data_IF_025340300841
#
_entry.id   IF_025340300841
#
_cell.length_a   1.000
_cell.length_b   1.000
_cell.length_c   1.000
_cell.angle_alpha   90.00
_cell.angle_beta   90.00
_cell.angle_gamma   90.00
#
_symmetry.space_group_name_H-M   'P 1'
#
loop_
_entity.id
_entity.type
_entity.pdbx_description
1 polymer ?
#
# COMPACT_ATOMS: atom_id res chain seq x y z
N UNK A 1 18.53 27.51 13.09
CA UNK A 1 17.70 26.36 14.17
C UNK A 1 16.55 26.07 13.38
N UNK A 2 16.42 24.98 13.16
CA UNK A 2 14.95 24.44 12.52
C UNK A 2 14.12 24.05 13.83
N UNK A 3 13.09 24.81 13.61
CA UNK A 3 11.95 24.15 14.49
C UNK A 3 11.14 22.58 14.57
N UNK A 4 11.31 22.32 15.26
CA UNK A 4 10.54 20.94 15.07
C UNK A 4 8.89 20.89 14.67
N UNK A 5 8.78 20.38 14.00
CA UNK A 5 7.51 20.47 12.85
C UNK A 5 6.84 20.00 14.20
N UNK A 6 4.99 20.64 13.89
CA UNK A 6 4.39 20.05 15.02
C UNK A 6 3.47 19.10 14.57
N UNK A 7 3.76 18.51 15.57
CA UNK A 7 3.06 16.89 15.40
C UNK A 7 2.26 16.61 16.81
N UNK A 8 1.61 15.33 16.72
CA UNK A 8 0.27 15.05 17.78
C UNK A 8 1.01 13.63 17.87
N UNK A 9 1.63 13.19 18.85
CA UNK A 9 2.00 11.17 19.04
C UNK A 9 0.80 11.16 20.11
N UNK A 10 0.70 9.52 19.77
CA UNK A 10 -0.32 8.72 20.49
C UNK A 10 0.05 7.52 21.29
N UNK A 11 -0.26 6.71 21.60
CA UNK A 11 0.66 5.18 22.42
C UNK A 11 -0.97 4.46 21.70
N UNK A 12 -0.61 2.99 22.05
CA UNK A 12 -1.57 1.97 21.81
C UNK A 12 -3.21 2.49 21.57
N UNK A 13 -2.82 3.11 20.25
CA UNK A 13 -4.17 3.39 18.78
C UNK A 13 -4.54 2.11 18.91
N UNK A 14 -6.22 1.97 18.17
CA UNK A 14 -7.14 1.17 17.80
C UNK A 14 -7.64 1.61 16.58
N UNK A 15 -7.67 1.52 15.50
CA UNK A 15 -8.36 1.37 14.30
C UNK A 15 -9.86 0.12 14.20
N UNK A 16 -10.72 0.52 14.16
CA UNK A 16 -12.39 0.14 14.54
C UNK A 16 -13.04 0.13 13.33
N UNK A 17 -13.46 -0.54 12.31
CA UNK A 17 -14.36 -0.36 11.27
C UNK A 17 -15.84 -1.48 11.41
N UNK A 18 -17.22 -0.55 11.66
CA UNK A 18 -18.14 -0.96 12.09
C UNK A 18 -18.15 -1.86 13.77
N UNK A 19 -17.92 -3.27 14.00
CA UNK A 19 -17.42 -4.24 15.30
C UNK A 19 -15.74 -4.62 15.11
N UNK A 20 -15.31 -4.63 14.12
CA UNK A 20 -14.23 -5.03 14.14
C UNK A 20 -12.93 -4.34 14.07
N UNK A 21 -11.80 -5.14 15.37
CA UNK A 21 -10.76 -4.28 15.51
C UNK A 21 -9.85 -4.59 13.67
N UNK A 22 -9.74 -3.19 13.09
CA UNK A 22 -8.96 -3.55 11.93
C UNK A 22 -7.40 -3.64 12.38
N UNK A 23 -7.10 -3.00 13.30
CA UNK A 23 -5.91 -2.71 13.69
C UNK A 23 -5.41 -2.11 15.13
N UNK A 24 -4.53 -2.36 15.52
CA UNK A 24 -3.60 -2.07 16.97
C UNK A 24 -2.84 -1.35 16.17
N UNK A 25 -2.16 -0.09 16.95
CA UNK A 25 -0.70 0.39 16.58
C UNK A 25 -0.36 0.67 17.79
N UNK A 26 0.83 0.78 18.13
CA UNK A 26 1.27 1.18 19.53
C UNK A 26 2.07 2.43 19.31
N UNK A 27 2.34 2.75 18.14
CA UNK A 27 2.78 4.41 18.20
C UNK A 27 2.26 5.28 16.96
N UNK A 28 1.28 5.95 16.70
CA UNK A 28 0.58 6.90 16.10
C UNK A 28 1.53 8.32 15.99
N UNK A 29 1.70 9.10 15.03
CA UNK A 29 2.56 10.53 14.99
C UNK A 29 1.29 10.93 13.40
N UNK A 30 1.34 12.14 14.26
CA UNK A 30 0.60 13.03 13.36
C UNK A 30 1.19 14.40 13.16
N UNK A 31 1.60 14.74 12.33
CA UNK A 31 2.24 15.86 11.34
C UNK A 31 1.23 16.66 10.79
N UNK A 32 1.20 18.06 11.47
CA UNK A 32 0.38 18.93 10.79
C UNK A 32 1.06 19.88 10.09
N UNK A 33 0.43 20.91 9.45
CA UNK A 33 1.23 22.30 8.88
C UNK A 33 0.39 23.34 9.96
N UNK A 34 1.88 23.96 9.50
CA UNK A 34 1.99 25.07 10.49
C UNK A 34 0.97 26.85 10.04
N UNK A 35 0.80 26.24 8.65
CA UNK A 35 0.14 27.54 8.17
C UNK A 35 -1.84 27.45 8.72
N UNK A 36 -2.32 26.34 9.52
CA UNK A 36 -3.63 25.77 10.12
C UNK A 36 -3.13 25.87 11.37
N UNK A 37 -2.34 25.85 11.99
CA UNK A 37 -2.02 25.65 13.21
C UNK A 37 -3.03 26.52 14.25
N UNK A 38 -3.66 27.72 14.04
CA UNK A 38 -4.57 28.46 14.84
C UNK A 38 -5.82 28.32 14.60
N UNK A 39 -6.40 28.02 13.39
CA UNK A 39 -7.69 27.70 13.22
C UNK A 39 -7.92 25.99 13.36
N UNK A 40 -8.60 25.65 14.06
CA UNK A 40 -8.93 24.41 14.69
C UNK A 40 -9.92 23.48 13.50
N UNK A 41 -10.42 24.43 12.99
CA UNK A 41 -11.92 24.44 11.88
C UNK A 41 -10.83 23.49 10.63
N UNK A 42 -9.47 23.98 10.39
CA UNK A 42 -9.02 23.65 8.93
C UNK A 42 -7.39 22.97 9.08
N UNK A 43 -7.32 22.03 9.92
CA UNK A 43 -6.08 21.31 10.38
C UNK A 43 -5.62 20.10 8.89
N UNK A 44 -5.02 20.83 8.20
CA UNK A 44 -3.96 20.32 7.37
C UNK A 44 -3.18 19.06 7.94
N UNK A 45 -3.60 17.71 7.37
CA UNK A 45 -2.44 16.76 7.77
C UNK A 45 -1.07 16.73 6.78
N UNK A 46 0.12 17.17 7.40
CA UNK A 46 1.57 16.64 6.02
C UNK A 46 2.01 15.51 6.51
N UNK A 47 1.90 14.52 7.48
CA UNK A 47 2.28 13.37 7.51
C UNK A 47 1.84 12.47 8.60
N UNK A 48 1.19 11.33 7.95
CA UNK A 48 1.32 10.06 9.38
C UNK A 48 2.32 9.13 9.17
N UNK A 49 2.83 8.84 10.77
CA UNK A 49 3.79 7.71 10.76
C UNK A 49 3.12 6.94 11.72
N UNK A 50 2.50 5.52 11.13
CA UNK A 50 2.26 4.35 12.05
C UNK A 50 3.63 3.43 12.43
N UNK A 51 3.77 3.09 13.81
CA UNK A 51 4.78 2.65 14.04
C UNK A 51 4.15 0.75 14.97
N UNK A 52 4.75 0.32 14.45
CA UNK A 52 4.41 -1.45 15.30
C UNK A 52 3.07 -1.70 15.33
N UNK A 53 2.30 -1.48 14.15
CA UNK A 53 0.72 -1.75 13.32
C UNK A 53 0.40 -3.25 13.64
N UNK A 54 -0.33 -4.13 13.74
CA UNK A 54 -1.09 -5.29 13.79
C UNK A 54 -2.31 -4.82 12.80
N UNK A 55 -1.95 -5.48 11.26
CA UNK A 55 -3.09 -4.81 10.56
C UNK A 55 -3.76 -6.28 10.43
N UNK A 56 -5.32 -6.56 10.43
CA UNK A 56 -5.89 -7.70 10.36
C UNK A 56 -6.63 -7.71 9.38
N UNK A 57 -6.33 -8.24 7.79
CA UNK A 57 -6.97 -8.33 6.75
C UNK A 57 -7.49 -9.47 6.50
N UNK A 58 -8.70 -9.00 6.01
CA UNK A 58 -9.79 -10.37 5.56
C UNK A 58 -10.23 -10.17 4.63
N UNK A 59 -11.26 -10.79 3.75
CA UNK A 59 -12.33 -10.80 2.77
C UNK A 59 -13.33 -9.51 3.07
N UNK A 60 -14.07 -8.99 4.02
CA UNK A 60 -14.64 -8.61 4.88
C UNK A 60 -14.21 -6.87 4.52
N UNK A 61 -13.01 -6.74 5.20
CA UNK A 61 -12.86 -5.22 5.58
C UNK A 61 -11.74 -4.96 4.12
N UNK A 62 -11.61 -5.62 3.32
CA UNK A 62 -9.96 -5.30 2.09
C UNK A 62 -10.45 -4.00 1.69
N UNK A 63 -12.20 -3.77 1.36
CA UNK A 63 -12.56 -2.63 0.81
C UNK A 63 -12.22 -1.27 1.90
N UNK A 64 -12.22 -1.51 3.22
CA UNK A 64 -11.31 -0.14 4.63
C UNK A 64 -9.78 0.26 3.82
N UNK A 65 -8.94 -1.23 3.64
CA UNK A 65 -7.73 -0.13 3.06
C UNK A 65 -7.43 0.09 1.80
N UNK A 66 -8.67 -0.45 0.79
CA UNK A 66 -8.40 -0.17 -0.50
C UNK A 66 -8.71 1.42 -0.48
N UNK A 67 -9.88 1.67 0.59
CA UNK A 67 -10.29 3.31 0.09
C UNK A 67 -9.31 4.41 0.93
N UNK A 68 -8.41 3.75 1.84
CA UNK A 68 -7.45 3.98 2.92
C UNK A 68 -6.59 4.84 1.36
N UNK A 69 -6.09 3.79 0.82
CA UNK A 69 -5.27 4.04 -0.87
C UNK A 69 -5.79 4.74 -1.91
N UNK A 70 -6.81 4.70 -2.09
CA UNK A 70 -7.51 5.00 -3.68
C UNK A 70 -8.05 6.46 -3.48
N UNK A 71 -7.36 7.00 -2.17
CA UNK A 71 -7.88 8.91 -2.75
C UNK A 71 -6.76 9.20 -3.51
N UNK A 72 -7.70 10.61 -4.23
CA UNK A 72 -7.17 11.12 -5.60
C UNK A 72 -6.20 12.13 -4.71
N UNK A 73 -5.05 12.26 -5.67
CA UNK A 73 -3.92 13.25 -4.75
C UNK A 73 -3.64 13.29 -3.27
N UNK A 74 -3.47 12.29 -2.80
CA UNK A 74 -3.03 12.28 -1.27
C UNK A 74 -2.19 13.73 -0.81
N UNK A 75 -2.52 14.73 -0.37
CA UNK A 75 -2.28 16.03 0.19
C UNK A 75 -1.23 15.64 1.49
N UNK A 76 -0.95 14.50 1.80
CA UNK A 76 0.10 14.07 2.51
C UNK A 76 0.06 12.76 2.41
N UNK A 77 1.57 12.76 3.62
CA UNK A 77 2.94 11.67 3.09
C UNK A 77 1.98 10.55 4.34
N UNK A 78 2.18 9.27 4.33
CA UNK A 78 1.91 7.87 4.83
C UNK A 78 2.98 7.01 5.15
N UNK A 79 3.65 6.72 6.54
CA UNK A 79 4.53 5.89 6.52
C UNK A 79 4.39 4.83 7.52
N UNK A 80 4.22 3.38 7.64
CA UNK A 80 4.18 2.44 8.29
C UNK A 80 5.60 2.06 8.80
N UNK A 81 5.71 2.04 9.63
CA UNK A 81 7.25 1.18 10.14
C UNK A 81 6.91 0.20 11.18
N UNK A 82 7.66 -1.34 10.81
CA UNK A 82 7.48 -2.39 11.73
C UNK A 82 6.61 -3.08 12.06
N UNK A 83 6.04 -3.23 11.00
CA UNK A 83 4.26 -3.78 11.68
C UNK A 83 3.87 -4.91 10.64
N UNK A 84 2.87 -5.06 11.24
CA UNK A 84 2.85 -6.31 10.65
C UNK A 84 1.20 -6.46 10.16
N UNK A 85 0.72 -7.19 8.44
CA UNK A 85 -0.11 -7.60 8.43
C UNK A 85 -0.94 -9.11 8.21
N UNK A 86 -1.49 -9.33 8.93
CA UNK A 86 -1.90 -10.70 8.91
C UNK A 86 -3.05 -10.86 7.87
N UNK A 87 -3.15 -11.53 7.26
CA UNK A 87 -3.94 -12.22 6.43
C UNK A 87 -4.95 -13.76 7.08
N UNK A 88 -6.36 -12.72 7.32
CA UNK A 88 -7.40 -13.74 7.82
C UNK A 88 -8.31 -14.77 6.90
N UNK A 89 -8.74 -15.79 7.35
CA UNK A 89 -9.71 -16.31 6.72
C UNK A 89 -11.08 -15.96 7.17
N UNK A 90 -12.30 -16.78 5.94
CA UNK A 90 -13.05 -15.90 6.53
C UNK A 90 -13.53 -16.81 8.40
N UNK A 91 -13.01 -17.64 8.81
CA UNK A 91 -13.04 -18.25 9.95
C UNK A 91 -12.22 -17.67 11.26
N UNK A 92 -11.41 -16.60 10.63
CA UNK A 92 -10.43 -15.73 11.43
C UNK A 92 -9.08 -16.44 11.82
N UNK A 93 -9.07 -17.37 11.13
CA UNK A 93 -7.49 -18.28 11.04
C UNK A 93 -6.92 -17.49 10.08
N UNK A 94 -5.29 -17.20 10.60
CA UNK A 94 -4.09 -16.45 10.06
C UNK A 94 -3.99 -17.73 9.31
N UNK A 95 -3.84 -16.95 7.54
CA UNK A 95 -3.27 -18.21 6.39
C UNK A 95 -1.78 -17.97 6.59
N UNK A 96 -1.53 -16.66 6.65
CA UNK A 96 0.15 -15.95 6.72
C UNK A 96 -0.09 -14.75 7.42
N UNK A 97 1.56 -14.08 7.48
CA UNK A 97 1.75 -13.36 8.53
C UNK A 97 2.96 -12.21 6.92
N UNK A 98 2.24 -10.60 7.10
CA UNK A 98 3.34 -10.09 6.01
C UNK A 98 4.12 -9.45 7.13
N UNK A 99 5.27 -9.27 7.13
CA UNK A 99 6.06 -8.48 8.23
C UNK A 99 6.42 -6.96 7.07
N UNK A 100 6.32 -6.06 7.46
CA UNK A 100 6.28 -4.47 7.18
C UNK A 100 7.27 -3.74 7.70
N UNK A 101 8.98 -3.93 6.91
CA UNK A 101 9.99 -3.34 7.57
C UNK A 101 9.60 -1.65 7.70
N UNK A 102 9.43 -1.35 6.26
CA UNK A 102 8.93 0.02 6.02
C UNK A 102 8.18 0.24 5.02
N UNK A 103 7.00 0.80 4.78
CA UNK A 103 6.32 1.29 3.51
C UNK A 103 5.72 2.83 4.02
N UNK A 104 6.35 3.54 2.33
CA UNK A 104 5.51 4.94 2.28
C UNK A 104 5.07 5.09 1.12
N UNK A 105 3.75 5.69 1.19
CA UNK A 105 2.87 6.47 0.54
C UNK A 105 2.90 8.14 0.42
N UNK A 106 2.73 8.76 -0.93
CA UNK A 106 2.80 10.10 -0.99
C UNK A 106 2.10 10.51 -2.48
N UNK A 107 1.75 11.28 -2.82
CA UNK A 107 1.62 11.94 -3.78
C UNK A 107 3.28 12.58 -4.48
N UNK A 108 3.45 12.22 -5.79
CA UNK A 108 4.88 13.23 -6.14
C UNK A 108 3.96 14.07 -7.31
N UNK A 109 3.93 15.55 -6.96
CA UNK A 109 3.21 16.23 -7.95
C UNK A 109 3.93 16.75 -9.23
N UNK A 110 5.07 16.22 -9.34
CA UNK A 110 6.06 16.93 -10.51
C UNK A 110 5.59 15.30 -11.58
N UNK A 111 5.31 14.01 -11.33
CA UNK A 111 4.73 13.03 -11.81
C UNK A 111 3.82 12.94 -12.18
N UNK A 112 2.76 13.82 -11.03
CA UNK A 112 1.74 13.21 -10.78
C UNK A 112 0.93 11.34 -10.79
N UNK A 113 1.74 11.26 -9.80
CA UNK A 113 1.64 10.15 -9.23
C UNK A 113 1.42 9.91 -8.74
N UNK A 114 0.49 9.02 -7.69
CA UNK A 114 0.32 8.36 -6.46
C UNK A 114 1.73 6.98 -6.51
N UNK A 115 3.02 7.15 -5.35
CA UNK A 115 3.34 6.45 -4.95
C UNK A 115 3.74 5.74 -3.62
N UNK A 116 3.68 4.17 -3.72
CA UNK A 116 4.16 3.44 -2.92
C UNK A 116 5.40 2.34 -2.69
N UNK A 117 6.35 2.72 -1.79
CA UNK A 117 7.26 1.81 -1.93
C UNK A 117 7.25 1.51 -0.66
N UNK A 118 7.87 0.41 -0.67
CA UNK A 118 7.57 -1.04 0.68
C UNK A 118 8.51 -2.29 0.66
N UNK A 119 9.15 -2.63 2.07
CA UNK A 119 10.28 -3.73 2.25
C UNK A 119 9.63 -4.07 2.99
N UNK A 120 9.86 -5.34 2.70
CA UNK A 120 8.49 -6.36 3.45
C UNK A 120 9.44 -7.73 3.61
N UNK A 121 8.61 -8.70 4.34
CA UNK A 121 8.74 -9.88 4.37
C UNK A 121 7.83 -10.75 4.49
N UNK A 122 7.90 -11.69 3.98
CA UNK A 122 6.91 -12.95 3.94
C UNK A 122 7.38 -14.37 3.87
N UNK A 123 7.10 -15.54 4.75
CA UNK A 123 7.78 -16.82 4.63
C UNK A 123 9.32 -16.39 4.99
N UNK A 124 9.66 -15.44 5.57
CA UNK A 124 11.05 -15.27 5.80
C UNK A 124 11.51 -14.62 4.60
N UNK A 125 11.23 -14.72 3.67
CA UNK A 125 11.79 -14.18 1.86
C UNK A 125 11.51 -12.55 2.30
N UNK A 126 12.61 -11.91 2.38
CA UNK A 126 12.51 -9.99 2.35
C UNK A 126 12.21 -9.61 0.66
N UNK A 127 11.10 -9.15 0.57
CA UNK A 127 10.81 -8.13 -1.07
C UNK A 127 10.72 -6.74 -0.74
N UNK A 128 10.64 -6.22 -1.82
CA UNK A 128 10.62 -4.34 -2.16
C UNK A 128 9.30 -4.99 -3.46
N UNK A 129 8.18 -3.66 -2.81
CA UNK A 129 7.59 -3.20 -3.38
C UNK A 129 7.11 -1.78 -4.28
N UNK A 130 7.47 -1.52 -5.52
CA UNK A 130 6.90 0.01 -5.72
C UNK A 130 5.68 -0.12 -6.93
N UNK A 131 5.22 0.63 -6.28
CA UNK A 131 3.98 1.09 -7.37
C UNK A 131 3.87 2.44 -7.11
N UNK A 132 3.23 2.76 -8.94
CA UNK A 132 2.97 4.15 -9.42
C UNK A 132 1.25 4.12 -9.78
N UNK A 133 0.56 4.88 -9.05
CA UNK A 133 -0.48 4.63 -9.39
C UNK A 133 -1.37 6.11 -10.19
N UNK A 134 -1.32 6.43 -11.55
CA UNK A 134 -1.68 7.42 -12.40
C UNK A 134 -3.15 7.59 -12.44
N UNK A 135 -3.53 8.31 -11.72
CA UNK A 135 -5.22 8.72 -11.44
C UNK A 135 -5.55 9.00 -13.01
N UNK A 136 -4.52 10.08 -13.63
CA UNK A 136 -5.54 11.00 -14.97
C UNK A 136 -4.93 10.13 -15.88
N UNK A 137 -3.91 9.28 -16.27
CA UNK A 137 -3.88 8.33 -17.25
C UNK A 137 -4.59 7.31 -17.14
N UNK A 138 -5.11 6.91 -15.97
CA UNK A 138 -5.79 5.85 -15.35
C UNK A 138 -4.47 4.29 -15.64
N UNK A 139 -3.45 4.52 -14.96
CA UNK A 139 -2.55 3.41 -15.25
C UNK A 139 -1.91 3.01 -13.95
N UNK A 140 -1.63 2.07 -13.56
CA UNK A 140 -1.09 1.35 -12.28
C UNK A 140 0.19 0.62 -12.96
N UNK A 141 1.43 1.11 -12.44
CA UNK A 141 2.99 0.07 -12.38
C UNK A 141 3.04 -0.18 -11.61
N UNK A 142 3.67 -1.47 -10.94
CA UNK A 142 3.99 -2.55 -10.01
C UNK A 142 5.37 -2.45 -10.35
N UNK A 143 6.38 -3.18 -9.09
CA UNK A 143 7.32 -3.70 -9.45
C UNK A 143 7.79 -4.63 -8.19
N UNK A 144 7.74 -5.75 -7.90
CA UNK A 144 7.96 -6.81 -7.03
C UNK A 144 9.44 -7.20 -7.22
N UNK A 145 10.21 -7.24 -6.62
CA UNK A 145 12.01 -7.96 -6.34
C UNK A 145 11.86 -8.32 -4.82
N UNK A 146 12.65 -10.04 -5.41
CA UNK A 146 13.11 -10.76 -4.11
C UNK A 146 14.39 -11.07 -4.50
N UNK A 147 14.88 -10.60 -4.11
CA UNK A 147 16.41 -10.71 -4.40
C UNK A 147 16.88 -12.56 -3.99
N UNK A 148 16.55 -12.38 -2.88
CA UNK A 148 17.35 -14.21 -2.71
C UNK A 148 16.64 -15.33 -3.50
N UNK A 149 15.52 -14.76 -4.03
CA UNK A 149 15.08 -16.12 -5.32
C UNK A 149 15.38 -15.18 -7.19
N UNK A 150 15.95 -14.38 -7.13
CA UNK A 150 16.50 -13.46 -8.39
C UNK A 150 15.24 -13.79 -9.29
N UNK A 151 13.81 -12.94 -8.27
CA UNK A 151 12.71 -12.74 -9.16
C UNK A 151 12.18 -11.59 -9.12
N UNK A 152 11.94 -11.25 -10.54
CA UNK A 152 11.76 -9.65 -10.48
C UNK A 152 10.01 -10.03 -11.28
N UNK A 153 9.63 -8.96 -10.71
CA UNK A 153 7.84 -8.79 -11.27
C UNK A 153 8.03 -7.51 -12.13
N UNK A 154 7.68 -6.90 -12.93
CA UNK A 154 7.33 -5.68 -13.56
C UNK A 154 5.88 -5.94 -14.33
N UNK A 155 4.79 -5.24 -13.79
CA UNK A 155 3.49 -5.48 -14.25
C UNK A 155 2.88 -3.82 -14.51
N UNK A 156 2.00 -3.51 -15.43
CA UNK A 156 1.41 -2.53 -15.63
C UNK A 156 0.06 -2.70 -16.35
N UNK A 157 -0.77 -2.17 -15.54
CA UNK A 157 -2.09 -2.12 -16.04
C UNK A 157 -2.67 -0.65 -15.75
N UNK A 158 -3.99 -0.65 -17.11
CA UNK A 158 -4.61 -0.27 -17.45
C UNK A 158 -6.16 -0.28 -17.07
N UNK A 159 -7.00 0.71 -16.29
CA UNK A 159 -7.92 0.65 -15.51
C UNK A 159 -9.13 1.75 -16.45
N UNK A 160 -10.42 1.26 -16.12
CA UNK A 160 -11.11 1.82 -16.23
C UNK A 160 -12.33 1.72 -15.07
N UNK A 161 -13.53 2.10 -15.44
CA UNK A 161 -14.35 2.24 -14.04
C UNK A 161 -14.85 0.59 -14.11
N UNK A 162 -14.66 -0.52 -14.69
CA UNK A 162 -15.35 -1.85 -14.58
C UNK A 162 -14.23 -2.80 -15.18
N UNK A 163 -13.14 -2.60 -15.75
CA UNK A 163 -12.24 -3.17 -16.33
C UNK A 163 -10.58 -3.06 -16.00
N UNK A 164 -9.80 -4.04 -15.75
CA UNK A 164 -8.21 -3.87 -15.55
C UNK A 164 -7.67 -4.72 -16.79
N UNK A 165 -7.20 -3.79 -18.01
CA UNK A 165 -6.19 -4.60 -18.27
C UNK A 165 -4.71 -5.01 -17.95
N UNK A 166 -4.01 -5.61 -18.29
CA UNK A 166 -2.19 -5.58 -18.03
C UNK A 166 -1.55 -6.74 -18.00
N UNK A 167 -0.17 -6.24 -18.18
CA UNK A 167 0.66 -6.94 -18.33
C UNK A 167 1.79 -7.12 -17.37
N UNK A 168 1.85 -8.68 -17.40
CA UNK A 168 3.68 -8.78 -16.33
C UNK A 168 4.07 -9.15 -16.65
N UNK A 169 5.59 -8.57 -16.68
CA UNK A 169 6.73 -9.18 -17.34
C UNK A 169 7.61 -10.11 -16.42
N UNK A 170 7.64 -11.21 -16.02
CA UNK A 170 8.07 -12.20 -15.07
C UNK A 170 9.76 -12.62 -15.17
N UNK A 171 10.17 -12.10 -14.59
CA UNK A 171 11.99 -12.49 -14.49
C UNK A 171 11.92 -13.45 -13.48
N UNK A 172 12.16 -14.74 -13.82
CA UNK A 172 12.63 -15.53 -12.43
C UNK A 172 14.16 -16.37 -13.02
N UNK A 173 15.01 -16.01 -12.00
CA UNK A 173 16.63 -16.68 -12.86
C UNK A 173 17.27 -16.20 -14.02
N UNK A 174 17.33 -17.09 -15.19
CA UNK A 174 17.19 -16.51 -16.33
C UNK A 174 16.35 -16.68 -17.29
N UNK A 175 15.16 -16.97 -16.99
CA UNK A 175 13.85 -16.81 -17.94
C UNK A 175 13.30 -15.61 -17.34
N UNK A 176 12.64 -15.48 -19.04
CA UNK A 176 11.89 -14.23 -18.67
C UNK A 176 10.15 -14.73 -19.31
N UNK A 177 9.42 -14.74 -18.65
CA UNK A 177 7.62 -14.93 -18.46
C UNK A 177 6.91 -13.51 -18.91
N UNK A 178 5.86 -13.53 -19.52
CA UNK A 178 5.05 -12.63 -19.87
C UNK A 178 3.57 -12.94 -19.40
N UNK A 179 3.19 -12.53 -18.87
CA UNK A 179 1.46 -12.77 -18.16
C UNK A 179 0.79 -11.67 -18.79
N UNK A 180 -0.23 -11.85 -19.88
CA UNK A 180 -1.28 -10.99 -19.86
C UNK A 180 -2.55 -11.03 -19.30
N UNK A 181 -3.31 -10.25 -18.99
CA UNK A 181 -4.68 -10.56 -18.00
C UNK A 181 -5.76 -9.18 -18.30
N UNK A 182 -6.42 -10.22 -17.84
CA UNK A 182 -7.90 -8.89 -18.14
C UNK A 182 -8.87 -9.49 -17.05
N UNK A 183 -9.08 -8.57 -16.04
CA UNK A 183 -10.11 -8.40 -15.65
C UNK A 183 -11.89 -7.58 -15.68
N UNK A 184 -12.59 -8.21 -15.51
CA UNK A 184 -14.16 -7.71 -16.30
C UNK A 184 -15.26 -7.92 -15.64
N UNK A 185 -15.93 -7.75 -14.53
CA UNK A 185 -17.08 -8.24 -14.29
C UNK A 185 -17.27 -9.42 -13.36
N UNK A 186 -16.30 -9.52 -12.43
CA UNK A 186 -15.91 -10.47 -11.55
C UNK A 186 -14.96 -11.73 -12.44
N UNK A 187 -14.81 -11.95 -13.53
CA UNK A 187 -14.34 -12.68 -14.60
C UNK A 187 -12.55 -12.47 -14.48
N UNK A 188 -11.84 -12.91 -14.04
CA UNK A 188 -10.40 -13.03 -14.66
C UNK A 188 -9.78 -13.88 -15.88
N UNK A 189 -9.05 -13.73 -16.78
CA UNK A 189 -9.08 -14.45 -17.80
C UNK A 189 -7.41 -14.20 -18.19
N UNK A 190 -6.28 -14.27 -18.10
CA UNK A 190 -5.07 -14.63 -18.40
C UNK A 190 -4.40 -15.51 -19.46
N UNK A 191 -3.06 -15.28 -19.89
CA UNK A 191 -2.62 -15.87 -20.72
C UNK A 191 -1.25 -15.81 -20.27
N UNK A 192 -0.67 -16.85 -20.56
CA UNK A 192 1.17 -16.91 -20.14
C UNK A 192 1.75 -17.16 -21.33
N UNK A 193 2.92 -16.77 -22.00
CA UNK A 193 4.38 -17.18 -22.56
C UNK A 193 5.04 -16.98 -22.38
N UNK A 194 6.32 -17.90 -22.23
CA UNK A 194 7.34 -18.50 -22.38
C UNK A 194 8.16 -18.05 -23.15
N UNK A 195 9.47 -17.29 -22.94
CA UNK A 195 10.16 -16.95 -23.66
C UNK A 195 11.31 -17.15 -24.14
#
# INVERSE_FOLDING_TARGET
KFLPRPHFTTNNSSINSQEDKITEIKKLKVYVSLENLFSLKNIKLNHVILEEGNFNLNKENYNFFYNLLDSNFNDFKFEILNSNIFYRSLENEVLFINNIKNAKYFFDPKEIKNMLYANNEIFNLPYSIKVFDNKIEKTIHSKINIESLRLEIDNQTSYDDTNYLGFSEINLLNSKNLLEYQYKNDFFEFKFFDK
#
